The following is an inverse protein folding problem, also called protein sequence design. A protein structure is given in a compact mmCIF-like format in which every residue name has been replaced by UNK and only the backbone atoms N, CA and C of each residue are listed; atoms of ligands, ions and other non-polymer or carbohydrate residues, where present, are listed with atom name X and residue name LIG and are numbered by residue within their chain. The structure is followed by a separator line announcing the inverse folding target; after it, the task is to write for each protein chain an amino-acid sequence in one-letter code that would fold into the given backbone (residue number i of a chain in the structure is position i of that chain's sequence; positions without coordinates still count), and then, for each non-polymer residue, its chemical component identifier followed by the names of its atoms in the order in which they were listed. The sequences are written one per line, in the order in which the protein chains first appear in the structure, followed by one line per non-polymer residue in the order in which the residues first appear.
data_IF_160837709801
#
_entry.id   IF_160837709801
#
_cell.length_a   1.000
_cell.length_b   1.000
_cell.length_c   1.000
_cell.angle_alpha   90.00
_cell.angle_beta   90.00
_cell.angle_gamma   90.00
#
_symmetry.space_group_name_H-M   'P 1'
#
loop_
_entity.id
_entity.type
_entity.pdbx_description
1 polymer ?
#
# COMPACT_ATOMS: atom_id res chain seq x y z
N UNK A 1 4.73 -15.78 -16.48
CA UNK A 1 3.43 -14.85 -15.94
C UNK A 1 2.72 -15.22 -15.32
N UNK A 2 1.69 -16.04 -14.52
CA UNK A 2 1.11 -16.28 -13.72
C UNK A 2 1.90 -16.53 -12.68
N UNK A 3 3.05 -16.91 -12.13
CA UNK A 3 3.92 -16.76 -10.80
C UNK A 3 4.11 -15.33 -10.24
N UNK A 4 4.78 -14.54 -11.98
CA UNK A 4 5.21 -13.16 -11.53
C UNK A 4 4.07 -12.11 -11.29
N UNK A 5 2.58 -12.36 -12.09
CA UNK A 5 1.46 -11.49 -11.33
C UNK A 5 1.32 -11.65 -10.01
N UNK A 6 1.27 -13.29 -9.55
CA UNK A 6 0.94 -13.51 -8.40
C UNK A 6 1.87 -12.89 -7.22
N UNK A 7 3.27 -12.94 -7.43
CA UNK A 7 3.99 -11.90 -6.73
C UNK A 7 3.75 -10.21 -6.45
N UNK A 8 3.09 -9.65 -7.61
CA UNK A 8 2.74 -8.22 -7.90
C UNK A 8 1.28 -8.37 -6.71
N UNK A 9 0.48 -9.32 -7.28
CA UNK A 9 -1.03 -9.24 -6.40
C UNK A 9 -0.97 -9.83 -4.84
N UNK A 10 0.68 -10.70 -4.47
CA UNK A 10 0.73 -10.67 -2.99
C UNK A 10 1.44 -9.26 -2.50
N UNK A 11 1.72 -8.63 -3.51
CA UNK A 11 2.48 -7.21 -2.74
C UNK A 11 0.99 -5.85 -2.57
N UNK A 12 0.26 -5.72 -2.98
CA UNK A 12 -0.80 -5.06 -3.27
C UNK A 12 -1.57 -5.80 -2.49
N UNK A 13 -1.87 -7.04 -1.90
CA UNK A 13 -2.08 -7.23 -0.62
C UNK A 13 -1.47 -7.22 0.96
N UNK A 14 -0.62 -6.78 0.76
CA UNK A 14 0.28 -6.64 1.83
C UNK A 14 0.18 -5.33 1.89
N UNK A 15 0.42 -4.18 0.86
CA UNK A 15 -0.33 -2.70 1.44
C UNK A 15 -1.92 -3.18 1.36
N UNK A 16 -2.59 -3.46 1.04
CA UNK A 16 -3.98 -3.36 1.09
C UNK A 16 -4.28 -4.48 2.89
N UNK A 17 -3.11 -4.89 3.13
CA UNK A 17 -3.67 -5.51 4.88
C UNK A 17 -2.49 -4.05 5.96
N UNK A 18 -1.61 -3.55 4.88
CA UNK A 18 -1.02 -2.46 5.98
C UNK A 18 -1.87 -1.52 6.49
N UNK A 19 -2.45 -0.66 4.97
CA UNK A 19 -3.63 0.25 4.83
C UNK A 19 -4.43 0.06 6.27
N UNK A 20 -5.53 -1.08 5.45
CA UNK A 20 -7.04 -1.17 6.62
C UNK A 20 -6.70 -1.97 7.86
N UNK A 21 -5.61 -2.73 7.83
CA UNK A 21 -5.35 -3.57 9.71
C UNK A 21 -6.08 -2.62 10.75
N UNK A 22 -5.34 -0.92 10.33
CA UNK A 22 -5.63 -0.14 11.54
C UNK A 22 -6.86 0.01 12.03
N UNK A 23 -8.01 -0.02 11.17
CA UNK A 23 -9.37 0.06 11.02
C UNK A 23 -10.35 -0.80 11.71
N UNK A 24 -9.71 -2.22 11.72
CA UNK A 24 -10.29 -3.77 12.52
C UNK A 24 -9.78 -3.41 14.15
N UNK A 25 -8.89 -2.45 14.53
CA UNK A 25 -7.98 -3.31 15.62
C UNK A 25 -7.44 -1.50 16.56
N UNK A 26 -7.97 -0.55 15.98
CA UNK A 26 -8.31 0.84 15.94
C UNK A 26 -8.51 1.13 17.81
N UNK A 27 -9.64 0.56 17.96
CA UNK A 27 -9.91 0.35 19.88
C UNK A 27 -8.99 -0.41 20.53
N UNK A 28 -8.22 -1.39 19.97
CA UNK A 28 -7.76 -2.39 20.72
C UNK A 28 -6.31 -1.36 21.17
N UNK A 29 -5.68 -0.68 19.79
CA UNK A 29 -5.29 0.19 20.10
C UNK A 29 -5.17 1.50 20.89
N UNK A 30 -5.85 1.90 20.79
CA UNK A 30 -6.52 3.17 21.51
C UNK A 30 -6.21 2.74 23.09
N UNK A 31 -7.23 1.56 23.35
CA UNK A 31 -6.88 1.12 24.99
C UNK A 31 -5.47 1.08 25.40
N UNK A 32 -4.45 0.28 24.54
CA UNK A 32 -3.10 -0.20 25.01
C UNK A 32 -2.01 0.96 24.70
N UNK A 33 -2.38 1.84 24.27
CA UNK A 33 -1.73 3.35 23.80
C UNK A 33 -1.99 4.34 24.66
N UNK A 34 -3.28 4.13 25.40
CA UNK A 34 -3.86 4.92 26.27
C UNK A 34 -4.32 6.58 25.50
N UNK A 35 -4.91 6.77 24.54
CA UNK A 35 -5.13 7.76 23.81
C UNK A 35 -6.63 7.46 22.87
N UNK A 36 -7.37 8.52 23.17
CA UNK A 36 -8.55 8.44 22.42
C UNK A 36 -8.76 7.99 21.21
N UNK A 37 -10.41 7.18 20.92
CA UNK A 37 -10.58 6.75 19.12
C UNK A 37 -10.21 7.65 18.31
N UNK A 38 -10.88 9.00 18.69
CA UNK A 38 -10.16 9.95 17.52
C UNK A 38 -8.89 10.47 17.34
N UNK A 39 -7.81 10.63 18.35
CA UNK A 39 -6.43 10.22 18.64
C UNK A 39 -6.03 9.26 17.46
N UNK A 40 -6.63 7.97 17.59
CA UNK A 40 -6.40 6.54 17.47
C UNK A 40 -6.68 6.55 15.84
N UNK A 41 -7.42 7.28 15.41
CA UNK A 41 -7.85 7.46 13.75
C UNK A 41 -6.70 8.35 13.08
N UNK A 42 -5.64 9.38 13.82
CA UNK A 42 -4.77 10.02 13.27
C UNK A 42 -3.67 8.87 12.59
N UNK A 43 -3.48 7.94 13.00
CA UNK A 43 -2.68 7.27 12.52
C UNK A 43 -3.47 6.35 11.02
N UNK A 44 -4.55 6.48 10.44
CA UNK A 44 -5.48 6.52 9.33
C UNK A 44 -4.93 7.76 8.50
N UNK A 45 -5.06 9.08 8.93
CA UNK A 45 -4.21 9.83 8.17
C UNK A 45 -3.34 10.07 7.93
N UNK A 46 -2.40 10.02 8.93
CA UNK A 46 -0.99 9.94 8.83
C UNK A 46 -0.37 9.37 7.65
N UNK A 47 -1.12 7.40 7.80
CA UNK A 47 -0.32 6.82 6.71
C UNK A 47 -1.28 7.67 5.34
N UNK A 48 -2.27 7.92 5.42
CA UNK A 48 -2.74 8.58 4.13
C UNK A 48 -1.53 9.75 3.26
N UNK A 49 -0.78 10.73 4.30
CA UNK A 49 0.34 10.99 4.57
C UNK A 49 0.91 10.93 3.79
N UNK A 50 1.34 9.92 4.28
CA UNK A 50 2.51 9.18 4.01
C UNK A 50 2.63 8.68 1.97
N UNK A 51 1.17 8.16 1.77
CA UNK A 51 1.04 8.27 0.71
C UNK A 51 0.56 8.81 -0.21
N UNK A 52 0.29 10.23 -0.07
CA UNK A 52 0.65 11.53 -0.48
C UNK A 52 2.61 11.69 -1.06
N UNK A 53 3.02 11.87 -0.17
CA UNK A 53 4.57 12.06 0.05
C UNK A 53 5.24 11.44 -0.82
N UNK A 54 4.94 10.16 -0.78
CA UNK A 54 5.21 8.26 -1.81
C UNK A 54 4.60 8.49 -2.82
N UNK A 55 3.50 9.57 -3.56
CA UNK A 55 3.53 9.38 -4.61
C UNK A 55 4.27 10.18 -5.76
N UNK A 56 5.46 10.99 -4.99
CA UNK A 56 6.41 11.61 -5.81
C UNK A 56 8.04 10.96 -5.90
N UNK A 57 8.04 9.66 -4.94
CA UNK A 57 8.81 9.18 -5.26
C UNK A 57 9.01 8.30 -6.16
N UNK A 58 7.90 8.29 -6.90
CA UNK A 58 8.24 7.30 -8.85
C UNK A 58 9.03 8.02 -9.40
N UNK A 59 8.75 9.95 -9.03
CA UNK A 59 9.18 10.67 -9.86
C UNK A 59 10.98 10.94 -9.65
N UNK A 60 11.49 10.60 -8.72
CA UNK A 60 12.92 10.27 -8.38
C UNK A 60 13.28 8.78 -8.69
N UNK A 61 12.40 7.69 -8.70
CA UNK A 61 13.25 6.34 -9.01
C UNK A 61 12.89 6.25 -10.31
N UNK A 62 12.24 7.05 -11.26
CA UNK A 62 12.22 6.68 -12.96
C UNK A 62 13.92 6.53 -13.41
N UNK A 63 14.75 6.37 -12.98
CA UNK A 63 16.21 5.66 -13.49
C UNK A 63 16.04 4.62 -13.09
N UNK A 64 15.74 4.17 -12.11
CA UNK A 64 15.79 2.60 -11.80
C UNK A 64 14.76 1.36 -12.19
N UNK A 65 15.47 0.47 -12.79
CA UNK A 65 14.75 -1.10 -12.98
C UNK A 65 13.72 -1.02 -12.12
N UNK A 66 12.24 -1.11 -12.86
CA UNK A 66 11.02 -1.82 -12.18
C UNK A 66 11.15 -2.93 -11.02
N UNK A 67 11.87 -3.54 -11.48
CA UNK A 67 12.23 -5.09 -10.59
C UNK A 67 12.74 -4.27 -9.09
N UNK A 68 13.50 -3.41 -9.27
CA UNK A 68 14.40 -2.79 -8.38
C UNK A 68 14.21 -1.89 -7.57
N UNK A 69 13.18 -1.55 -7.77
CA UNK A 69 11.92 -0.15 -7.48
C UNK A 69 10.58 -1.01 -6.57
N UNK A 70 10.01 -2.02 -7.06
CA UNK A 70 9.36 -2.76 -6.45
C UNK A 70 10.12 -3.79 -4.77
N UNK A 71 11.11 -3.87 -5.51
CA UNK A 71 11.51 -4.43 -4.06
C UNK A 71 12.33 -3.60 -3.23
N UNK A 72 12.35 -2.59 -3.65
CA UNK A 72 12.69 -1.49 -2.41
C UNK A 72 11.71 -1.18 -1.79
N UNK A 73 10.70 -0.77 -2.28
CA UNK A 73 9.24 -0.35 -1.92
C UNK A 73 8.61 -1.59 -1.11
N UNK A 74 8.89 -2.27 -1.71
CA UNK A 74 8.75 -3.55 -0.55
C UNK A 74 9.46 -3.90 0.94
N UNK A 75 10.56 -3.43 0.96
CA UNK A 75 11.70 -3.44 2.01
C UNK A 75 11.65 -2.35 3.35
N UNK A 76 10.66 -0.95 2.50
CA UNK A 76 9.72 0.13 3.16
C UNK A 76 8.88 -0.50 4.11
N UNK A 77 7.22 -0.91 3.17
CA UNK A 77 6.46 -1.77 3.82
C UNK A 77 7.03 -2.47 5.63
N UNK A 78 8.01 -3.57 5.15
CA UNK A 78 8.95 -4.61 5.77
C UNK A 78 8.77 -3.55 7.02
N UNK A 79 9.59 -2.30 6.85
CA UNK A 79 10.48 -2.11 7.93
C UNK A 79 9.28 -1.15 8.72
N UNK A 80 8.42 -0.21 8.58
CA UNK A 80 7.50 0.41 8.67
C UNK A 80 6.27 -0.45 9.48
N UNK A 81 6.43 -1.68 8.89
CA UNK A 81 5.76 -2.86 9.92
C UNK A 81 6.22 -3.59 11.10
N UNK A 82 8.18 -3.67 10.68
CA UNK A 82 8.59 -3.89 11.93
C UNK A 82 8.43 -2.80 13.29
N UNK A 83 8.70 -1.51 12.55
CA UNK A 83 8.44 -0.16 13.47
C UNK A 83 7.27 -0.38 14.67
N UNK A 84 6.05 -0.56 13.79
CA UNK A 84 4.61 -0.79 14.21
C UNK A 84 4.75 -2.01 15.62
N UNK A 85 5.11 -3.01 14.96
CA UNK A 85 4.99 -3.78 15.96
C UNK A 85 6.03 -4.03 17.24
N UNK A 86 7.04 -3.19 17.26
CA UNK A 86 7.41 -3.28 18.63
C UNK A 86 7.50 -1.55 18.94
N UNK A 87 6.66 -1.05 18.74
CA UNK A 87 6.22 0.51 19.04
C UNK A 87 5.80 0.51 20.45
N UNK A 88 6.54 1.33 21.09
CA UNK A 88 6.23 1.32 22.73
C UNK A 88 5.22 2.71 22.72
N UNK A 89 5.10 3.61 22.08
CA UNK A 89 4.86 4.79 22.23
C UNK A 89 3.74 4.87 20.98
N UNK A 90 2.92 5.97 21.35
CA UNK A 90 1.84 6.49 19.91
C UNK A 90 2.45 6.97 18.91
N UNK A 91 3.76 7.97 19.12
CA UNK A 91 4.09 8.57 18.03
C UNK A 91 4.99 8.26 17.50
N UNK A 92 5.36 7.02 17.78
CA UNK A 92 6.72 6.38 16.88
C UNK A 92 5.58 5.01 16.55
N UNK A 93 4.71 4.91 16.54
CA UNK A 93 3.39 4.04 16.06
C UNK A 93 2.88 5.10 14.66
N UNK A 94 2.50 6.09 15.12
CA UNK A 94 2.61 7.41 13.88
C UNK A 94 3.69 7.35 12.37
N UNK A 95 5.04 7.67 13.29
CA UNK A 95 6.09 7.93 12.40
C UNK A 95 5.65 6.42 11.74
N UNK A 96 5.62 5.07 12.14
CA UNK A 96 5.77 3.64 11.80
C UNK A 96 4.42 3.74 10.36
N UNK A 97 3.37 4.42 10.51
CA UNK A 97 2.50 4.48 9.85
C UNK A 97 2.34 5.26 8.51
N UNK A 98 3.15 6.59 8.77
CA UNK A 98 3.63 7.60 8.25
C UNK A 98 4.78 6.68 6.96
N UNK A 99 5.67 6.28 6.94
CA UNK A 99 6.52 5.16 6.32
C UNK A 99 6.06 3.79 5.83
N UNK A 100 5.07 3.34 6.69
CA UNK A 100 4.25 2.59 5.93
C UNK A 100 3.16 3.23 4.44
N UNK A 101 3.00 4.36 4.45
CA UNK A 101 2.25 4.85 3.25
C UNK A 101 3.26 5.13 1.96
N UNK A 102 4.48 5.33 2.32
CA UNK A 102 5.02 5.79 1.31
C UNK A 102 5.48 4.93 0.08
N UNK A 103 5.35 3.74 0.20
CA UNK A 103 5.88 3.11 -1.18
C UNK A 103 4.23 2.48 -1.84
N UNK A 104 2.98 3.35 -1.42
CA UNK A 104 1.73 2.84 -1.84
C UNK A 104 1.27 2.94 -2.74
N UNK A 105 1.50 4.22 -3.26
CA UNK A 105 0.89 4.80 -5.15
C UNK A 105 2.34 4.53 -5.96
N UNK A 106 3.67 4.50 -5.37
CA UNK A 106 5.09 3.83 -6.16
C UNK A 106 4.83 2.61 -6.30
N UNK A 107 4.32 1.84 -6.13
CA UNK A 107 4.31 0.87 -5.79
C UNK A 107 2.82 0.59 -6.54
N UNK A 108 1.88 0.83 -6.78
CA UNK A 108 0.78 0.69 -7.58
C UNK A 108 1.10 0.59 -8.83
N UNK A 109 1.55 2.17 -9.35
CA UNK A 109 2.55 2.84 -10.54
C UNK A 109 3.57 1.72 -11.44
N UNK A 110 4.38 1.43 -10.35
CA UNK A 110 5.78 0.29 -10.88
C UNK A 110 5.03 -1.16 -11.56
N UNK A 111 4.11 -1.51 -10.30
CA UNK A 111 3.24 -3.10 -10.50
C UNK A 111 2.36 -3.12 -11.83
N UNK A 112 1.91 -2.08 -12.00
CA UNK A 112 0.89 -1.95 -13.49
C UNK A 112 1.90 -1.97 -14.09
N UNK A 113 2.93 -0.92 -14.91
CA UNK A 113 3.92 -1.25 -15.90
C UNK A 113 4.66 -2.35 -16.22
N UNK A 114 4.94 -2.72 -15.08
CA UNK A 114 5.64 -4.67 -14.90
C UNK A 114 4.32 -5.53 -15.46
N UNK A 115 2.96 -5.53 -14.58
CA UNK A 115 2.21 -6.19 -15.42
C UNK A 115 1.57 -6.17 -16.71
N UNK A 116 2.03 -5.43 -17.32
CA UNK A 116 1.52 -4.95 -18.73
C UNK A 116 2.67 -5.74 -19.54
N UNK A 117 3.63 -5.26 -19.46
CA UNK A 117 5.03 -6.12 -19.61
C UNK A 117 5.18 -7.46 -19.58
N UNK A 118 4.76 -7.95 -18.83
CA UNK A 118 4.53 -9.25 -18.83
C UNK A 118 3.06 -10.06 -19.23
N UNK A 119 2.42 -9.18 -19.55
CA UNK A 119 0.96 -9.30 -20.27
C UNK A 119 1.33 -9.96 -21.83
N UNK A 120 0.84 -10.92 -22.37
CA UNK A 120 0.48 -11.29 -23.54
C UNK A 120 -0.16 -9.84 -23.82
N UNK A 121 -0.18 -10.20 -25.82
CA UNK A 121 -0.77 -9.23 -26.52
C UNK A 121 -1.94 -8.54 -26.29
N UNK A 122 -2.49 -7.68 -25.88
CA UNK A 122 -3.95 -7.78 -25.87
C UNK A 122 -4.62 -7.88 -24.78
N UNK A 123 -3.54 -8.26 -23.38
CA UNK A 123 -4.03 -8.92 -22.61
C UNK A 123 -3.25 -7.81 -20.99
N UNK A 124 -3.05 -6.88 -21.17
CA UNK A 124 -2.88 -5.77 -20.32
C UNK A 124 -3.59 -5.37 -19.12
N UNK A 125 -4.59 -4.82 -19.73
CA UNK A 125 -5.99 -4.66 -19.13
C UNK A 125 -6.09 -6.05 -17.83
N UNK A 126 -6.25 -7.16 -18.15
CA UNK A 126 -6.61 -8.15 -17.59
C UNK A 126 -5.41 -8.61 -16.27
N UNK A 127 -4.12 -8.33 -17.20
CA UNK A 127 -2.88 -8.34 -15.79
C UNK A 127 -3.02 -7.71 -14.48
N UNK A 128 -2.86 -5.99 -15.39
CA UNK A 128 -2.84 -5.18 -14.01
C UNK A 128 -4.38 -5.42 -13.11
N UNK A 129 -5.34 -5.91 -13.43
CA UNK A 129 -7.16 -6.20 -12.78
C UNK A 129 -6.52 -7.37 -11.80
N UNK A 130 -5.53 -8.54 -12.23
CA UNK A 130 -4.68 -9.59 -11.66
C UNK A 130 -3.93 -9.02 -10.51
N UNK A 131 -3.52 -8.29 -10.66
CA UNK A 131 -2.08 -7.86 -9.83
C UNK A 131 -3.33 -6.84 -8.61
N UNK A 132 -3.71 -5.82 -9.12
CA UNK A 132 -4.96 -5.09 -8.35
C UNK A 132 -5.43 -5.60 -7.77
N UNK A 133 -6.27 -6.63 -7.96
CA UNK A 133 -7.37 -7.88 -6.83
C UNK A 133 -6.73 -8.31 -5.60
N UNK A 134 -5.25 -8.22 -5.30
CA UNK A 134 -4.68 -8.55 -3.59
C UNK A 134 -5.50 -7.63 -2.89
N UNK A 135 -5.35 -5.94 -3.36
CA UNK A 135 -5.99 -5.11 -2.25
C UNK A 135 -7.63 -5.48 -1.80
N UNK A 136 -8.54 -5.77 -2.50
CA UNK A 136 -9.86 -6.40 -2.36
C UNK A 136 -9.94 -7.43 -1.48
N UNK A 137 -9.37 -8.04 -2.07
CA UNK A 137 -8.59 -9.78 -1.20
C UNK A 137 -8.44 -9.45 0.60
N UNK A 138 -7.05 -8.99 0.53
CA UNK A 138 -6.85 -8.33 1.95
C UNK A 138 -7.79 -7.65 2.33
N UNK A 139 -8.95 -6.65 2.35
CA UNK A 139 -9.90 -6.15 2.94
C UNK A 139 -11.53 -7.46 3.56
N UNK A 140 -11.10 -8.02 2.07
CA UNK A 140 -12.34 -9.24 2.77
C UNK A 140 -11.96 -10.51 3.44
N UNK A 141 -10.74 -11.13 3.27
CA UNK A 141 -9.94 -11.67 4.25
C UNK A 141 -9.05 -11.85 5.26
N UNK A 142 -7.80 -10.86 4.50
CA UNK A 142 -7.22 -10.33 5.30
C UNK A 142 -7.35 -9.96 6.69
N UNK A 143 -8.12 -8.70 6.71
CA UNK A 143 -8.29 -7.69 7.76
C UNK A 143 -9.15 -8.54 9.21
N UNK A 144 -10.17 -9.11 8.67
CA UNK A 144 -10.92 -10.05 9.55
C UNK A 144 -10.24 -11.30 10.29
N UNK A 145 -9.29 -11.77 9.69
CA UNK A 145 -8.35 -12.57 10.28
C UNK A 145 -7.13 -11.20 11.20
N UNK A 146 -7.04 -10.79 10.40
CA UNK A 146 -5.90 -9.56 11.54
C UNK A 146 -6.58 -9.13 12.65
N UNK A 147 -7.75 -8.82 12.57
CA UNK A 147 -8.76 -8.46 13.65
C UNK A 147 -8.66 -9.15 14.66
N UNK A 148 -9.14 -10.36 14.35
CA UNK A 148 -9.16 -11.71 15.02
C UNK A 148 -7.90 -12.11 15.75
N UNK A 149 -7.06 -12.07 15.09
CA UNK A 149 -5.86 -12.34 15.69
C UNK A 149 -5.12 -11.26 16.90
N UNK A 150 -5.76 -9.90 16.74
CA UNK A 150 -5.75 -8.43 17.66
C UNK A 150 -6.06 -8.75 18.94
N UNK A 151 -7.62 -9.52 18.88
CA UNK A 151 -8.34 -9.75 20.40
C UNK A 151 -7.98 -10.91 20.74
N UNK A 152 -7.31 -11.87 19.96
CA UNK A 152 -7.02 -13.72 20.53
C UNK A 152 -5.67 -12.83 20.99
N UNK A 153 -4.79 -11.68 20.74
CA UNK A 153 -3.05 -12.42 21.25
C UNK A 153 -2.95 -10.56 21.40
N UNK A 154 -2.76 -10.09 20.42
CA UNK A 154 -2.19 -8.54 20.80
C UNK A 154 -2.51 -7.57 19.37
N UNK A 155 -2.95 -6.32 19.42
CA UNK A 155 -3.19 -5.76 18.80
C UNK A 155 -1.35 -5.61 17.74
N UNK A 156 -0.21 -6.12 17.86
CA UNK A 156 0.83 -6.03 17.51
C UNK A 156 0.92 -7.02 16.32
N UNK A 157 0.15 -8.32 16.40
CA UNK A 157 0.24 -9.85 15.81
C UNK A 157 0.03 -9.05 14.29
N UNK A 158 -0.90 -8.39 14.06
CA UNK A 158 -1.37 -8.04 12.74
C UNK A 158 -0.08 -7.54 11.89
N UNK A 159 0.80 -6.61 12.97
CA UNK A 159 1.97 -5.92 11.80
C UNK A 159 2.97 -6.85 11.92
N UNK A 160 3.17 -7.98 12.79
CA UNK A 160 4.16 -8.88 12.41
C UNK A 160 3.36 -9.90 11.25
N UNK A 161 2.32 -10.25 11.13
CA UNK A 161 1.75 -10.65 9.72
C UNK A 161 2.01 -10.08 8.34
N UNK A 162 1.79 -8.57 8.61
CA UNK A 162 2.37 -7.80 7.42
C UNK A 162 3.83 -8.08 7.42
N UNK A 163 4.62 -8.22 8.50
CA UNK A 163 6.16 -8.20 8.22
C UNK A 163 6.35 -9.47 7.49
N UNK A 164 5.80 -11.04 7.88
CA UNK A 164 5.92 -11.85 6.99
C UNK A 164 5.46 -11.66 5.63
N UNK A 165 4.53 -11.16 5.17
CA UNK A 165 4.12 -10.71 3.87
C UNK A 165 4.89 -10.31 3.37
N UNK A 166 5.47 -9.02 3.91
CA UNK A 166 6.55 -8.45 2.87
C UNK A 166 7.72 -9.27 2.40
N UNK A 167 8.41 -9.72 3.49
CA UNK A 167 9.36 -10.49 3.21
C UNK A 167 9.07 -11.64 1.86
N UNK A 168 7.96 -12.56 2.22
CA UNK A 168 7.55 -13.23 1.20
C UNK A 168 7.06 -12.55 -0.39
N UNK A 169 6.92 -11.05 -0.30
CA UNK A 169 6.36 -10.30 -1.16
C UNK A 169 7.88 -9.58 -2.03
N UNK A 170 9.16 -9.73 -1.34
CA UNK A 170 10.40 -9.67 -1.85
C UNK A 170 10.66 -10.38 -2.27
N UNK A 171 10.93 -11.80 -1.61
CA UNK A 171 11.10 -13.23 -2.21
C UNK A 171 10.69 -13.57 -3.61
N UNK A 172 9.78 -13.40 -3.45
CA UNK A 172 8.73 -14.03 -4.68
C UNK A 172 8.87 -12.58 -6.21
N UNK A 173 8.87 -11.37 -5.36
CA UNK A 173 9.63 -10.22 -6.74
C UNK A 173 10.66 -11.19 -7.29
N UNK A 174 11.98 -11.38 -6.31
CA UNK A 174 12.85 -11.70 -6.62
C UNK A 174 13.12 -13.16 -7.51
N UNK A 175 12.38 -13.77 -7.26
CA UNK A 175 12.27 -14.81 -7.89
C UNK A 175 11.66 -15.26 -8.85
N UNK A 176 10.32 -14.06 -9.41
CA UNK A 176 9.43 -14.58 -10.39
C UNK A 176 9.07 -13.54 -11.25
N UNK A 177 9.91 -12.02 -11.23
CA UNK A 177 9.33 -11.18 -11.77
C UNK A 177 10.34 -10.82 -12.37
N UNK A 178 10.48 -10.60 -13.55
CA UNK A 178 11.18 -10.69 -14.76
C UNK A 178 12.00 -9.24 -14.69
N UNK A 179 13.15 -9.08 -15.11
CA UNK A 179 14.08 -7.83 -15.08
C UNK A 179 13.60 -7.04 -16.25
N UNK A 180 13.04 -5.86 -15.96
CA UNK A 180 12.30 -4.88 -17.03
C UNK A 180 12.86 -4.12 -17.18
N UNK A 181 13.13 -3.10 -18.56
CA UNK A 181 14.35 -2.22 -19.05
C UNK A 181 13.66 -1.17 -17.88
N UNK A 182 14.31 -0.19 -17.50
CA UNK A 182 13.97 1.11 -17.08
C UNK A 182 12.37 1.85 -17.81
N UNK A 183 11.76 2.79 -17.48
CA UNK A 183 11.20 3.60 -18.70
C UNK A 183 11.92 4.43 -19.09
N UNK A 184 11.92 4.92 -20.54
CA UNK A 184 12.28 6.09 -20.84
C UNK A 184 12.19 7.35 -20.39
N UNK A 185 13.40 8.26 -20.06
CA UNK A 185 13.01 9.07 -19.24
C UNK A 185 12.77 10.22 -20.09
N UNK A 186 11.57 10.72 -20.17
CA UNK A 186 10.81 11.93 -20.95
C UNK A 186 10.97 13.12 -20.50
N UNK A 187 12.07 13.30 -18.89
CA UNK A 187 11.87 14.74 -18.33
C UNK A 187 10.80 14.94 -17.91
N UNK A 188 10.94 15.96 -16.59
CA UNK A 188 10.15 16.34 -15.25
C UNK A 188 9.28 16.65 -15.89
N UNK A 189 9.81 17.52 -17.14
CA UNK A 189 7.97 18.67 -17.71
C UNK A 189 7.39 17.97 -18.45
N UNK A 190 7.48 16.70 -19.42
CA UNK A 190 6.47 15.71 -19.69
C UNK A 190 6.12 15.02 -19.21
N UNK A 191 6.48 14.56 -17.98
CA UNK A 191 5.45 13.72 -16.96
C UNK A 191 4.13 14.71 -16.52
N UNK A 192 4.43 15.95 -16.13
CA UNK A 192 3.09 17.04 -15.82
C UNK A 192 2.62 17.71 -17.50
N UNK A 193 2.78 16.70 -18.32
CA UNK A 193 2.15 17.89 -19.42
C UNK A 193 0.87 17.31 -19.57
N UNK A 194 0.60 16.04 -19.44
CA UNK A 194 -0.51 15.77 -18.71
C UNK A 194 -1.70 16.44 -18.07
N UNK A 195 -1.24 17.34 -17.10
CA UNK A 195 -2.17 18.00 -16.41
C UNK A 195 -3.07 19.32 -17.06
N UNK A 196 -1.97 19.53 -17.69
CA UNK A 196 -3.18 20.98 -18.99
C UNK A 196 -3.57 20.19 -19.11
N UNK A 197 -4.35 19.03 -19.63
CA UNK A 197 -5.95 18.67 -19.53
C UNK A 197 -6.82 18.49 -18.69
N UNK A 198 -7.87 19.05 -19.00
CA UNK A 198 -9.37 19.01 -18.21
C UNK A 198 -9.83 17.65 -17.27
N UNK A 199 -9.08 16.76 -18.23
CA UNK A 199 -9.50 15.42 -18.25
C UNK A 199 -9.04 14.47 -16.56
N UNK A 200 -7.92 14.91 -16.64
CA UNK A 200 -7.01 14.33 -15.02
C UNK A 200 -7.92 14.95 -13.91
N UNK A 201 -7.81 16.02 -14.06
CA UNK A 201 -8.76 16.72 -12.52
C UNK A 201 -9.91 16.51 -12.88
N UNK A 202 -10.62 16.53 -13.63
CA UNK A 202 -11.84 15.63 -13.43
C UNK A 202 -11.79 14.16 -12.38
N UNK A 203 -10.53 13.31 -13.26
CA UNK A 203 -10.67 11.89 -12.32
C UNK A 203 -10.28 12.41 -11.08
N UNK A 204 -9.60 13.29 -10.82
CA UNK A 204 -8.65 13.70 -9.19
C UNK A 204 -10.39 14.13 -8.18
N UNK A 205 -10.46 14.86 -8.66
CA UNK A 205 -11.62 15.41 -8.14
C UNK A 205 -13.02 14.33 -7.78
N UNK A 206 -13.11 13.32 -8.99
CA UNK A 206 -14.13 12.49 -8.81
C UNK A 206 -13.54 11.12 -7.45
N UNK A 207 -12.36 11.14 -7.72
CA UNK A 207 -11.60 10.07 -6.66
C UNK A 207 -11.53 10.75 -5.88
N UNK A 208 -11.31 12.20 -5.26
CA UNK A 208 -11.03 12.43 -3.95
C UNK A 208 -12.46 12.77 -3.42
N UNK A 209 -13.77 13.00 -3.79
CA UNK A 209 -14.93 12.89 -3.91
C UNK A 209 -16.08 11.39 -3.48
N UNK A 210 -15.66 10.55 -3.80
CA UNK A 210 -16.04 8.92 -4.20
C UNK A 210 -15.46 8.10 -2.34
N UNK A 211 -13.94 8.64 -2.87
CA UNK A 211 -12.63 7.70 -2.19
C UNK A 211 -12.89 8.21 -1.37
N UNK A 212 -13.17 9.34 -0.74
CA UNK A 212 -13.04 10.15 0.51
C UNK A 212 -13.98 10.23 1.40
N UNK A 213 -15.32 9.91 0.53
CA UNK A 213 -16.54 9.86 1.28
C UNK A 213 -16.62 8.18 1.84
N UNK A 214 -16.50 7.26 0.91
CA UNK A 214 -15.99 5.72 1.39
C UNK A 214 -15.19 5.83 2.83
N UNK A 215 -13.91 6.31 2.95
CA UNK A 215 -12.87 6.25 3.87
C UNK A 215 -13.63 6.92 4.91
N UNK A 216 -14.14 7.95 4.94
CA UNK A 216 -14.75 8.49 6.25
C UNK A 216 -16.18 7.32 6.59
N UNK A 217 -16.65 6.60 5.64
CA UNK A 217 -17.39 5.88 6.46
C UNK A 217 -17.39 4.60 7.13
N UNK A 218 -15.59 4.04 6.35
CA UNK A 218 -15.09 3.17 6.69
C UNK A 218 -14.51 3.29 8.05
N UNK A 219 -13.87 3.94 8.65
CA UNK A 219 -13.27 4.75 9.67
C UNK A 219 -13.67 4.73 10.67
N UNK A 220 -15.31 4.79 10.54
CA UNK A 220 -15.93 5.18 12.12
C UNK A 220 -16.97 4.34 12.09
N UNK A 221 -17.30 3.06 11.08
CA UNK A 221 -18.03 2.19 11.10
C UNK A 221 -18.10 0.83 12.61
N UNK A 222 -16.80 0.98 12.85
CA UNK A 222 -16.56 0.21 13.98
C UNK A 222 -16.57 0.51 15.10
N UNK A 223 -16.33 1.81 15.71
CA UNK A 223 -16.75 2.91 16.81
C UNK A 223 -17.81 2.46 16.89
N UNK A 224 -18.89 2.50 15.89
CA UNK A 224 -20.68 2.71 15.66
C UNK A 224 -21.11 1.79 16.62
#
# INVERSE_FOLDING_TARGET
MKKGLFALALGTFTLGMTEFIIEGIITDVAHNMNVSIPEAGHLISIYALGVCAGAFSLILMHKYRPKKILMFLASIITIGAIIASVAPTYWLLLCARFIQGLPHGAYFGTATIVAVKMAKEGKGTKAVAMMCAGMPVANLVGVPIGTFLSHAFSWRVPFVSCILLGIMTMYMIHRWVPDVAALPNKGMKAQFRFLRNKAPWLIIAATFLGNGGILCWFSYISPL
#
